data_IF_560589584142
#
_entry.id   IF_560589584142
#
_cell.length_a   1.000
_cell.length_b   1.000
_cell.length_c   1.000
_cell.angle_alpha   90.00
_cell.angle_beta   90.00
_cell.angle_gamma   90.00
#
_symmetry.space_group_name_H-M   'P 1'
#
loop_
_entity.id
_entity.type
_entity.pdbx_description
1 polymer ?
#
# COMPACT_ATOMS: atom_id res chain seq x y z
N UNK A 1 -4.25 -16.37 4.18
CA UNK A 1 -4.32 -15.39 3.01
C UNK A 1 -4.46 -13.84 3.65
N UNK A 2 -3.50 -12.83 2.85
CA UNK A 2 -3.10 -11.45 3.42
C UNK A 2 -3.92 -10.61 1.91
N UNK A 3 -5.20 -10.26 2.51
CA UNK A 3 -5.60 -9.28 1.31
C UNK A 3 -5.66 -7.90 1.61
N UNK A 4 -5.08 -7.08 0.80
CA UNK A 4 -4.43 -5.62 1.10
C UNK A 4 -5.32 -4.67 -0.52
N UNK A 5 -6.07 -3.37 0.46
CA UNK A 5 -6.72 -2.52 -0.79
C UNK A 5 -5.68 -1.55 -0.57
N UNK A 6 -5.38 -0.93 -1.71
CA UNK A 6 -4.16 -0.02 -2.33
C UNK A 6 -4.87 0.57 -3.77
N UNK A 7 -3.90 1.45 -3.92
CA UNK A 7 -4.38 2.86 -4.80
C UNK A 7 -2.77 2.87 -5.25
N UNK A 8 -2.51 2.65 -6.61
CA UNK A 8 -0.93 3.56 -6.94
C UNK A 8 -1.09 5.03 -7.07
N UNK A 9 -1.87 5.49 -6.98
CA UNK A 9 -2.17 6.84 -6.43
C UNK A 9 -1.50 7.64 -5.03
N UNK A 10 -1.97 6.72 -4.25
CA UNK A 10 -1.92 6.54 -2.55
C UNK A 10 -0.32 6.58 -2.51
N UNK A 11 0.47 7.34 -2.05
CA UNK A 11 2.25 7.39 -1.52
C UNK A 11 1.95 6.40 -0.25
N UNK A 12 0.75 6.22 0.24
CA UNK A 12 0.97 5.62 1.64
C UNK A 12 1.38 4.22 1.21
N UNK A 13 0.07 3.47 0.21
CA UNK A 13 -0.47 2.18 -0.61
C UNK A 13 1.65 2.46 -1.48
N UNK A 14 1.90 3.00 -1.49
CA UNK A 14 3.42 3.17 -2.47
C UNK A 14 4.08 2.45 -1.34
N UNK A 15 4.46 3.16 0.03
CA UNK A 15 5.14 3.12 0.92
C UNK A 15 4.92 1.85 1.42
N UNK A 16 4.01 0.92 1.31
CA UNK A 16 3.73 -0.46 2.12
C UNK A 16 4.34 -1.35 1.00
N UNK A 17 4.28 -1.51 -0.24
CA UNK A 17 4.18 -2.55 -1.32
C UNK A 17 5.67 -3.15 -1.49
N UNK A 18 6.19 -2.49 -0.76
CA UNK A 18 8.02 -3.04 -0.52
C UNK A 18 7.64 -4.23 0.45
N UNK A 19 7.16 -4.30 1.35
CA UNK A 19 6.37 -5.33 2.78
C UNK A 19 5.95 -6.45 1.75
N UNK A 20 4.61 -5.98 1.41
CA UNK A 20 4.06 -7.01 0.92
C UNK A 20 4.64 -7.81 -0.04
N UNK A 21 5.66 -6.83 -1.08
CA UNK A 21 6.43 -7.85 -2.28
C UNK A 21 7.37 -9.27 -1.21
N UNK A 22 7.59 -8.55 -0.01
CA UNK A 22 9.02 -9.27 0.38
C UNK A 22 7.85 -10.21 1.38
N UNK A 23 6.97 -10.23 1.71
CA UNK A 23 6.28 -10.93 2.51
C UNK A 23 5.49 -12.19 1.57
N UNK A 24 4.81 -11.69 0.22
CA UNK A 24 4.72 -13.08 -0.69
C UNK A 24 5.66 -13.77 -0.88
N UNK A 25 7.33 -13.03 -1.39
CA UNK A 25 8.38 -13.80 -2.04
C UNK A 25 8.93 -14.60 -0.68
N UNK A 26 9.16 -14.34 0.30
CA UNK A 26 9.32 -15.30 1.65
C UNK A 26 8.41 -16.39 2.29
N UNK A 27 6.98 -15.59 2.05
CA UNK A 27 6.25 -17.28 2.87
C UNK A 27 5.03 -17.70 1.99
N UNK A 28 5.24 -17.18 0.24
CA UNK A 28 4.28 -18.24 -0.34
C UNK A 28 4.76 -19.36 -0.11
N UNK A 29 5.88 -19.94 -0.34
CA UNK A 29 6.59 -20.99 -0.25
C UNK A 29 6.07 -21.92 0.91
N UNK A 30 5.63 -20.83 2.65
CA UNK A 30 4.95 -21.90 3.62
C UNK A 30 3.37 -21.83 3.60
N UNK A 31 3.06 -21.24 2.62
CA UNK A 31 1.04 -21.29 1.97
C UNK A 31 0.61 -19.98 2.00
N UNK A 32 1.43 -18.71 2.57
CA UNK A 32 0.36 -17.37 1.98
C UNK A 32 -0.02 -16.97 0.88
N UNK A 33 -1.00 -16.91 0.68
CA UNK A 33 -1.74 -15.97 -0.18
C UNK A 33 -1.83 -14.83 -0.10
N UNK A 34 -1.08 -13.51 -0.88
CA UNK A 34 -1.28 -12.41 -1.25
C UNK A 34 -2.27 -11.50 -2.04
N UNK A 35 -3.21 -11.41 -1.85
CA UNK A 35 -4.01 -10.62 -2.96
C UNK A 35 -4.20 -8.97 -3.37
N UNK A 36 -3.97 -8.26 -3.61
CA UNK A 36 -3.76 -6.98 -3.74
C UNK A 36 -5.25 -6.69 -4.35
N UNK A 37 -6.08 -5.43 -3.68
CA UNK A 37 -7.37 -5.44 -4.31
C UNK A 37 -7.02 -3.60 -4.75
N UNK A 38 -7.00 -2.97 -5.94
CA UNK A 38 -6.73 -2.02 -5.86
C UNK A 38 -7.97 -1.23 -6.27
N UNK A 39 -8.54 -0.13 -5.57
CA UNK A 39 -9.28 0.26 -5.20
C UNK A 39 -9.18 1.74 -5.39
N UNK A 40 -9.37 2.74 -6.59
CA UNK A 40 -9.58 4.26 -7.05
C UNK A 40 -10.20 4.80 -6.27
N UNK A 41 -8.80 5.69 -5.54
CA UNK A 41 -9.34 6.96 -4.48
C UNK A 41 -9.13 8.43 -5.41
N UNK A 42 -8.70 8.22 -6.99
CA UNK A 42 -8.13 9.62 -7.38
C UNK A 42 -8.89 8.53 -9.28
N UNK A 43 -9.15 9.96 -9.95
CA UNK A 43 -9.94 9.22 -11.37
C UNK A 43 -8.54 8.87 -12.21
N UNK A 44 -7.60 9.24 -12.17
CA UNK A 44 -6.32 8.75 -13.10
C UNK A 44 -6.25 6.73 -12.52
N UNK A 45 -6.43 6.40 -11.20
CA UNK A 45 -6.35 5.40 -10.69
C UNK A 45 -7.64 4.10 -10.85
N UNK A 46 -9.27 5.43 -11.67
CA UNK A 46 -10.22 4.80 -12.44
C UNK A 46 -10.04 3.62 -13.65
N UNK A 47 -9.27 3.76 -14.08
CA UNK A 47 -8.57 3.69 -15.54
C UNK A 47 -7.90 2.28 -15.39
N UNK A 48 -8.69 0.84 -15.89
CA UNK A 48 -7.79 -0.25 -15.85
C UNK A 48 -6.75 -0.62 -16.37
N UNK A 49 -7.04 0.08 -17.22
CA UNK A 49 -5.47 -0.26 -18.45
C UNK A 49 -4.46 0.08 -17.69
N UNK A 50 -4.61 1.99 -16.88
CA UNK A 50 -3.47 2.14 -15.95
C UNK A 50 -2.82 1.76 -15.01
N UNK A 51 -4.25 1.08 -14.29
CA UNK A 51 -3.61 -0.03 -12.87
C UNK A 51 -2.84 -1.19 -13.52
N UNK A 52 -3.02 -1.66 -14.75
CA UNK A 52 -2.38 -3.13 -15.16
C UNK A 52 -1.05 -2.71 -15.61
N UNK A 53 -0.64 -1.36 -16.19
CA UNK A 53 0.65 -0.80 -16.49
C UNK A 53 0.97 -0.57 -15.17
N UNK A 54 0.73 -0.05 -13.56
CA UNK A 54 1.44 0.18 -12.76
C UNK A 54 1.45 -1.25 -12.20
N UNK A 55 0.20 -2.06 -12.08
CA UNK A 55 0.99 -3.35 -11.12
C UNK A 55 2.17 -3.91 -12.26
N UNK A 56 2.61 -4.13 -13.38
CA UNK A 56 3.95 -4.22 -14.63
C UNK A 56 4.77 -3.59 -13.99
N UNK A 57 4.93 -2.16 -14.01
CA UNK A 57 5.97 -1.42 -13.87
C UNK A 57 6.34 -1.40 -12.35
N UNK A 58 5.14 -1.35 -11.14
CA UNK A 58 5.47 -2.12 -9.74
C UNK A 58 6.55 -3.13 -9.58
N UNK A 59 6.52 -4.24 -10.69
CA UNK A 59 6.51 -5.08 -10.54
C UNK A 59 5.74 -6.15 -9.32
N UNK A 60 4.91 -5.94 -9.16
CA UNK A 60 3.60 -7.09 -8.78
C UNK A 60 3.19 -8.42 -9.17
N UNK A 61 3.62 -9.30 -8.36
CA UNK A 61 4.19 -10.88 -9.08
C UNK A 61 2.61 -11.63 -8.12
N UNK A 62 1.96 -11.54 -7.30
CA UNK A 62 0.81 -11.61 -6.55
C UNK A 62 -0.51 -11.36 -7.47
N UNK A 63 -1.23 -11.80 -7.40
CA UNK A 63 -2.92 -11.76 -7.76
C UNK A 63 -3.32 -10.17 -7.71
N UNK A 64 -3.64 -9.69 -8.44
CA UNK A 64 -4.23 -8.44 -8.21
C UNK A 64 -5.90 -8.43 -8.81
N UNK A 65 -7.08 -8.10 -7.96
CA UNK A 65 -8.23 -7.65 -8.33
C UNK A 65 -8.30 -6.15 -8.38
N UNK A 66 -8.77 -5.87 -9.70
CA UNK A 66 -9.18 -4.39 -10.07
C UNK A 66 -10.85 -4.20 -9.60
N UNK A 67 -11.35 -3.05 -8.34
CA UNK A 67 -12.12 -3.13 -8.02
C UNK A 67 -12.59 -1.36 -7.92
N UNK A 68 -12.99 -1.74 -9.72
CA UNK A 68 -13.46 0.05 -10.22
C UNK A 68 -14.43 0.80 -9.30
N UNK A 69 -15.32 -0.24 -9.11
CA UNK A 69 -16.68 0.53 -8.63
C UNK A 69 -16.79 0.39 -7.00
N UNK A 70 -15.43 0.02 -6.37
CA UNK A 70 -15.82 0.16 -5.10
C UNK A 70 -16.53 -1.18 -4.29
N UNK A 71 -16.95 -2.39 -5.28
CA UNK A 71 -17.61 -3.33 -4.45
C UNK A 71 -16.96 -4.16 -3.24
N UNK A 72 -15.86 -4.99 -3.96
CA UNK A 72 -15.39 -5.31 -2.69
C UNK A 72 -14.91 -4.46 -1.19
N UNK A 73 -14.57 -2.95 -1.94
CA UNK A 73 -14.02 -2.10 -1.10
C UNK A 73 -15.17 -1.77 -0.08
N UNK A 74 -16.35 -1.80 -0.12
CA UNK A 74 -17.74 -1.89 0.71
C UNK A 74 -18.33 -2.89 1.40
N UNK A 75 -17.92 -4.24 0.80
CA UNK A 75 -18.33 -5.26 1.60
C UNK A 75 -16.97 -5.65 2.42
N UNK A 76 -16.27 -5.18 2.18
CA UNK A 76 -15.33 -5.03 3.95
C UNK A 76 -15.36 -4.09 4.60
N UNK A 77 -16.00 -3.42 4.15
CA UNK A 77 -16.24 -2.32 5.33
C UNK A 77 -15.15 -1.33 4.92
N UNK A 78 -13.94 -1.24 3.98
CA UNK A 78 -13.11 -0.64 4.08
C UNK A 78 -13.32 1.00 4.18
N UNK A 79 -12.03 1.64 4.82
CA UNK A 79 -12.26 2.81 5.35
C UNK A 79 -11.02 3.54 4.74
N UNK A 80 -9.65 2.99 4.22
CA UNK A 80 -8.91 4.37 3.82
C UNK A 80 -7.88 3.23 3.36
N UNK A 81 -6.84 3.96 2.31
CA UNK A 81 -5.52 3.32 2.07
C UNK A 81 -4.36 3.30 2.78
N UNK A 82 -3.86 2.79 2.91
CA UNK A 82 -3.77 0.89 1.91
C UNK A 82 -4.36 0.43 3.81
N UNK A 83 -5.23 -0.90 3.56
CA UNK A 83 -5.52 -1.16 4.77
C UNK A 83 -5.96 -2.91 4.68
N UNK A 84 -4.98 -3.76 5.42
CA UNK A 84 -5.02 -5.26 5.32
C UNK A 84 -5.40 -5.86 6.16
N UNK A 85 -5.72 -7.05 6.01
CA UNK A 85 -6.57 -8.10 6.51
C UNK A 85 -6.02 -9.46 6.17
N UNK A 86 -5.51 -9.97 7.24
CA UNK A 86 -4.59 -11.29 6.95
C UNK A 86 -5.50 -12.81 7.51
N UNK A 87 -6.35 -13.60 6.98
CA UNK A 87 -6.93 -14.39 7.01
C UNK A 87 -6.15 -15.62 7.37
N UNK A 88 -7.11 -17.02 8.53
CA UNK A 88 -6.61 -18.35 8.69
C UNK A 88 -6.84 -19.41 7.57
N UNK A 89 -6.76 -19.87 8.12
CA UNK A 89 -7.05 -21.54 6.52
C UNK A 89 -8.30 -21.99 6.76
N UNK A 90 -9.00 -20.80 7.83
CA UNK A 90 -10.56 -21.57 7.31
C UNK A 90 -10.99 -19.81 7.12
N UNK A 91 -10.93 -19.49 6.42
CA UNK A 91 -11.18 -18.05 6.01
C UNK A 91 -11.83 -16.82 7.08
N UNK A 92 -11.21 -17.26 8.46
CA UNK A 92 -11.53 -16.12 9.43
C UNK A 92 -10.60 -15.02 9.91
N UNK A 93 -11.33 -14.00 9.71
CA UNK A 93 -10.40 -13.27 10.24
C UNK A 93 -9.66 -13.33 11.44
N UNK A 94 -8.14 -12.79 11.42
CA UNK A 94 -7.20 -13.19 12.38
C UNK A 94 -6.66 -12.03 12.70
N UNK A 95 -6.19 -11.20 11.91
CA UNK A 95 -5.33 -9.42 12.09
C UNK A 95 -6.01 -8.71 10.94
N UNK A 96 -6.25 -7.44 11.05
CA UNK A 96 -5.76 -6.18 10.56
C UNK A 96 -5.83 -5.41 11.01
N UNK A 97 -5.22 -4.37 9.90
CA UNK A 97 -4.56 -3.06 10.29
C UNK A 97 -4.70 -2.04 9.02
N UNK A 98 -5.03 -0.88 9.45
CA UNK A 98 -5.39 0.89 8.66
C UNK A 98 -4.13 1.63 8.71
N UNK A 99 -4.08 1.53 7.28
CA UNK A 99 -2.67 2.71 7.01
C UNK A 99 -1.95 2.19 7.04
N UNK A 100 -0.29 2.55 6.53
CA UNK A 100 0.74 2.72 6.41
C UNK A 100 1.06 1.92 7.85
N UNK A 101 2.49 1.15 8.23
CA UNK A 101 3.24 1.04 9.35
C UNK A 101 2.60 -0.48 9.86
N UNK A 102 2.70 -1.09 11.07
CA UNK A 102 2.40 -2.00 11.94
C UNK A 102 3.23 -3.21 11.01
N UNK A 103 4.60 -3.21 10.77
CA UNK A 103 4.35 -4.04 9.69
C UNK A 103 4.83 -5.30 10.55
N UNK A 104 5.99 -4.84 11.71
CA UNK A 104 6.36 -6.14 12.41
C UNK A 104 5.16 -6.79 12.96
N UNK A 105 4.31 -5.99 13.44
CA UNK A 105 3.18 -6.96 14.25
C UNK A 105 2.63 -7.81 12.59
N UNK A 106 2.22 -7.68 12.15
CA UNK A 106 1.88 -8.16 10.69
C UNK A 106 3.04 -8.98 9.97
N UNK A 107 4.09 -8.90 10.06
CA UNK A 107 4.89 -10.07 9.77
C UNK A 107 4.61 -11.25 10.70
N UNK A 108 4.97 -11.09 12.02
CA UNK A 108 4.87 -11.93 13.17
C UNK A 108 3.45 -12.99 13.11
N UNK A 109 2.06 -11.80 12.80
CA UNK A 109 0.71 -12.50 12.28
C UNK A 109 1.11 -13.76 11.24
N UNK A 110 1.54 -13.00 10.65
CA UNK A 110 1.83 -14.11 9.37
C UNK A 110 2.42 -15.27 9.77
N UNK A 111 3.86 -15.58 10.19
CA UNK A 111 4.75 -16.75 10.42
C UNK A 111 3.71 -17.27 12.05
N UNK A 112 2.81 -16.89 12.80
CA UNK A 112 1.87 -17.48 13.30
C UNK A 112 0.84 -18.62 12.58
N UNK A 113 0.09 -17.94 11.63
CA UNK A 113 -0.33 -18.67 10.66
C UNK A 113 -0.09 -19.46 9.83
N UNK A 114 1.46 -19.49 9.13
CA UNK A 114 1.91 -20.42 8.17
C UNK A 114 2.98 -21.37 9.08
N UNK A 115 3.13 -20.99 10.41
CA UNK A 115 4.46 -22.31 11.25
C UNK A 115 5.13 -21.68 10.71
N UNK A 116 5.95 -20.30 10.79
CA UNK A 116 7.42 -20.09 9.93
C UNK A 116 7.58 -19.21 11.05
N UNK A 117 8.38 -19.47 11.52
CA UNK A 117 9.81 -18.55 12.81
C UNK A 117 10.76 -17.97 12.27
N UNK A 118 11.10 -17.17 11.45
CA UNK A 118 11.97 -16.31 10.61
C UNK A 118 12.28 -15.30 11.67
N UNK A 119 13.45 -14.02 11.33
CA UNK A 119 14.09 -13.05 11.60
C UNK A 119 12.78 -11.94 10.58
N UNK A 120 12.47 -11.27 11.37
CA UNK A 120 11.71 -10.03 11.22
C UNK A 120 12.40 -9.30 10.16
N UNK A 121 11.72 -8.85 9.20
CA UNK A 121 12.34 -8.01 7.85
C UNK A 121 12.81 -6.72 8.80
N UNK A 122 13.38 -6.28 8.61
CA UNK A 122 14.62 -4.93 8.79
C UNK A 122 13.64 -3.44 7.76
N UNK A 123 13.11 -2.59 8.52
CA UNK A 123 12.83 -1.53 8.10
C UNK A 123 13.27 -1.24 7.13
N UNK A 124 12.20 -0.99 6.26
CA UNK A 124 12.84 -0.48 4.70
C UNK A 124 13.02 0.80 4.21
N UNK A 125 12.33 1.71 5.60
CA UNK A 125 12.61 3.00 5.68
C UNK A 125 13.24 3.66 6.68
N UNK A 126 13.99 4.56 7.00
CA UNK A 126 13.90 5.27 8.54
C UNK A 126 13.03 5.47 9.33
N UNK A 127 11.83 5.94 8.45
CA UNK A 127 10.71 6.34 9.25
C UNK A 127 9.45 5.05 9.62
N UNK A 128 10.25 3.82 9.10
CA UNK A 128 9.49 2.65 9.65
C UNK A 128 10.44 1.90 10.89
N UNK A 129 11.30 2.74 11.45
CA UNK A 129 11.80 2.56 12.77
C UNK A 129 11.20 1.89 13.94
N UNK A 130 11.63 1.45 15.02
CA UNK A 130 10.42 1.43 16.12
C UNK A 130 10.98 2.76 17.00
N UNK A 131 10.05 3.55 17.02
CA UNK A 131 10.35 5.01 17.74
C UNK A 131 10.41 6.18 16.81
N UNK A 132 10.57 5.91 15.43
CA UNK A 132 10.21 7.32 14.31
C UNK A 132 9.55 8.06 14.47
N UNK A 133 9.73 9.08 14.83
CA UNK A 133 9.06 10.64 14.68
C UNK A 133 8.56 10.94 12.97
N UNK A 134 7.09 10.61 13.16
CA UNK A 134 6.35 10.93 11.60
C UNK A 134 6.01 12.04 12.08
N UNK A 135 5.94 13.13 10.75
CA UNK A 135 5.22 13.85 10.48
C UNK A 135 3.79 13.78 10.24
N UNK A 136 2.61 14.55 10.84
CA UNK A 136 1.31 14.16 10.13
C UNK A 136 1.42 14.37 9.16
N UNK A 137 0.85 13.76 8.40
CA UNK A 137 0.84 13.88 7.02
C UNK A 137 -0.26 15.09 6.42
N UNK A 138 -0.04 16.41 5.34
CA UNK A 138 -0.64 17.25 5.19
C UNK A 138 -1.86 17.02 4.43
N UNK A 139 -3.01 17.70 4.79
CA UNK A 139 -4.12 17.38 3.92
C UNK A 139 -3.91 17.43 2.00
N UNK A 140 -4.73 16.94 1.53
CA UNK A 140 -4.71 16.82 -0.22
C UNK A 140 -5.41 18.51 -0.53
N UNK A 141 -4.61 18.77 -1.07
CA UNK A 141 -4.81 20.17 -2.26
C UNK A 141 -5.52 19.89 -3.52
N UNK A 142 -6.41 20.50 -3.92
CA UNK A 142 -6.99 20.05 -5.63
C UNK A 142 -5.80 21.63 -6.41
N UNK A 143 -5.60 21.07 -7.47
CA UNK A 143 -4.78 22.35 -7.92
C UNK A 143 -3.33 22.82 -7.83
N UNK A 144 -2.69 23.04 -8.70
CA UNK A 144 -1.57 23.67 -8.62
C UNK A 144 -1.00 24.99 -7.03
N UNK A 145 0.31 23.87 -6.56
CA UNK A 145 0.68 24.79 -5.03
C UNK A 145 2.04 24.97 -5.31
N UNK A 146 2.52 26.38 -4.32
CA UNK A 146 3.42 27.10 -4.99
C UNK A 146 3.82 27.97 -3.77
N UNK A 147 4.86 27.34 -3.07
CA UNK A 147 4.91 28.67 -1.56
C UNK A 147 6.06 27.29 -0.54
N UNK A 148 6.20 27.68 0.39
CA UNK A 148 7.39 27.16 1.13
C UNK A 148 6.45 25.89 2.16
N UNK A 149 7.37 25.02 2.02
CA UNK A 149 6.85 23.76 2.74
C UNK A 149 7.82 22.96 3.27
N UNK A 150 7.61 22.35 4.73
CA UNK A 150 8.44 21.26 5.19
C UNK A 150 8.04 19.79 5.50
N UNK A 151 8.82 19.29 4.34
CA UNK A 151 8.21 17.37 4.61
C UNK A 151 8.87 16.66 4.21
N UNK A 152 9.38 15.32 4.90
CA UNK A 152 10.04 14.59 4.14
C UNK A 152 10.25 13.94 2.43
N UNK A 153 9.05 14.35 1.91
CA UNK A 153 8.47 13.57 0.78
C UNK A 153 7.14 14.75 0.21
N UNK A 154 6.90 15.36 -1.26
CA UNK A 154 6.06 15.67 -2.29
C UNK A 154 5.56 14.95 -2.64
N UNK A 155 4.17 14.60 -3.55
CA UNK A 155 3.83 13.50 -4.17
C UNK A 155 2.84 14.62 -5.02
N UNK A 156 2.36 14.61 -6.43
CA UNK A 156 1.20 15.13 -6.71
C UNK A 156 0.42 13.91 -7.96
N UNK A 157 -0.72 14.13 -7.65
CA UNK A 157 -1.48 13.39 -8.52
C UNK A 157 -2.26 13.63 -9.97
N UNK A 158 -1.74 13.61 -11.00
CA UNK A 158 -1.30 14.32 -12.11
C UNK A 158 -2.49 13.60 -13.30
N UNK A 159 -3.01 13.99 -13.77
CA UNK A 159 -4.05 13.36 -15.17
C UNK A 159 -3.24 14.85 -16.61
N UNK A 160 -3.86 13.54 -17.16
CA UNK A 160 -4.01 14.29 -18.85
C UNK A 160 -2.44 13.91 -19.42
N UNK A 161 -2.14 14.37 -19.99
CA UNK A 161 -0.57 14.58 -21.44
C UNK A 161 -0.03 16.18 -20.81
N UNK A 162 1.13 16.13 -21.09
CA UNK A 162 2.10 17.28 -20.69
C UNK A 162 3.26 17.08 -20.11
N UNK A 163 3.73 18.06 -20.05
CA UNK A 163 5.62 18.30 -19.41
C UNK A 163 5.31 19.26 -18.04
N UNK A 164 5.62 18.23 -16.77
CA UNK A 164 5.68 18.44 -15.58
C UNK A 164 7.02 19.44 -15.10
N UNK A 165 7.21 20.42 -14.62
CA UNK A 165 7.76 21.07 -13.96
C UNK A 165 8.27 20.99 -12.47
N UNK A 166 8.74 20.73 -12.13
CA UNK A 166 9.57 20.73 -10.65
C UNK A 166 10.27 21.97 -10.15
N UNK A 167 9.98 22.82 -9.47
CA UNK A 167 11.19 23.89 -9.26
C UNK A 167 11.03 23.95 -8.18
N UNK A 168 12.02 22.86 -7.09
CA UNK A 168 12.67 23.42 -5.78
C UNK A 168 13.70 24.63 -5.93
N UNK A 169 13.14 25.79 -5.00
CA UNK A 169 13.99 26.87 -5.05
C UNK A 169 15.30 26.48 -3.47
N UNK A 170 15.98 26.46 -4.56
CA UNK A 170 17.11 26.55 -3.02
C UNK A 170 17.31 27.64 -1.98
#
# INVERSE_FOLDING_TARGET
MLVEFWDFCRPNSMRTLPYLKAWHERYAPAGLRVIGVHCPGFEPSRDERAVREAVARLGIDYPVLIDSELEVWRDYGNEGWPSRYLFDGRARLHEYHHGEGGYAETELAIQELVGAERELLEPMRPEDAPGARLQPQSEDRVGAYSGPYEAGGVWAVLEGSGIVRVNSGA
#
